data_IF_824136805553
#
_entry.id   IF_824136805553
#
_cell.length_a   1.000
_cell.length_b   1.000
_cell.length_c   1.000
_cell.angle_alpha   90.00
_cell.angle_beta   90.00
_cell.angle_gamma   90.00
#
_symmetry.space_group_name_H-M   'P 1'
#
loop_
_entity.id
_entity.type
_entity.pdbx_description
1 polymer ?
#
# COMPACT_ATOMS: atom_id res chain seq x y z
N UNK A 1 -21.92 -4.24 -9.24
CA UNK A 1 -20.76 -5.09 -8.98
C UNK A 1 -20.18 -4.70 -7.28
N UNK A 2 -20.16 -5.99 -6.75
CA UNK A 2 -20.40 -6.52 -5.12
C UNK A 2 -18.66 -6.19 -4.94
N UNK A 3 -18.61 -5.16 -4.28
CA UNK A 3 -17.46 -5.03 -3.53
C UNK A 3 -17.19 -5.69 -2.74
N UNK A 4 -16.20 -6.40 -2.20
CA UNK A 4 -15.78 -7.54 -1.64
C UNK A 4 -14.47 -6.62 -0.85
N UNK A 5 -14.98 -6.47 0.53
CA UNK A 5 -14.32 -6.38 1.50
C UNK A 5 -13.70 -7.63 2.50
N UNK A 6 -11.87 -7.58 2.98
CA UNK A 6 -11.46 -8.50 3.84
C UNK A 6 -11.10 -7.28 4.95
N UNK A 7 -11.39 -8.05 6.31
CA UNK A 7 -11.51 -7.14 7.46
C UNK A 7 -11.61 -5.84 7.56
N UNK A 8 -12.46 -5.66 6.93
CA UNK A 8 -13.58 -4.09 6.58
C UNK A 8 -12.44 -3.13 5.32
N UNK A 9 -11.59 -3.43 5.24
CA UNK A 9 -10.78 -2.95 3.97
C UNK A 9 -10.73 -3.13 2.51
N UNK A 10 -10.19 -2.96 1.64
CA UNK A 10 -10.28 -3.14 0.03
C UNK A 10 -8.90 -3.74 -0.47
N UNK A 11 -8.13 -3.43 0.63
CA UNK A 11 -6.51 -4.00 0.28
C UNK A 11 -6.08 -4.63 1.52
N UNK A 12 -5.47 -5.53 1.38
CA UNK A 12 -3.79 -5.66 2.60
C UNK A 12 -3.11 -5.25 2.57
N UNK A 13 -2.77 -4.79 1.96
CA UNK A 13 -0.90 -4.24 2.21
C UNK A 13 -0.93 -2.90 2.82
N UNK A 14 -2.18 -1.98 2.60
CA UNK A 14 -2.11 -0.68 3.24
C UNK A 14 -1.53 -0.41 4.01
N UNK A 15 -1.82 -0.71 5.28
CA UNK A 15 -1.18 -0.74 6.63
C UNK A 15 0.82 -0.96 6.79
N UNK A 16 1.38 -2.11 5.86
CA UNK A 16 2.43 -2.32 5.81
C UNK A 16 3.12 -1.46 4.65
N UNK A 17 2.40 -0.62 3.96
CA UNK A 17 2.91 0.39 2.73
C UNK A 17 3.00 1.47 3.81
N UNK A 18 2.19 2.35 4.34
CA UNK A 18 2.44 3.16 5.47
C UNK A 18 3.64 2.84 6.06
N UNK A 19 3.28 1.83 7.23
CA UNK A 19 4.60 0.96 8.11
C UNK A 19 6.02 1.87 7.45
N UNK A 20 6.18 1.01 5.96
CA UNK A 20 7.66 1.13 5.71
C UNK A 20 7.68 2.64 5.29
N UNK A 21 6.47 3.16 4.65
CA UNK A 21 7.30 4.49 4.05
C UNK A 21 7.70 5.44 4.95
N UNK A 22 6.51 5.42 6.12
CA UNK A 22 7.19 6.20 7.24
C UNK A 22 8.48 5.70 7.67
N UNK A 23 9.24 3.91 7.85
CA UNK A 23 10.29 3.77 8.01
C UNK A 23 11.15 4.61 7.12
N UNK A 24 10.96 5.00 6.05
CA UNK A 24 12.10 5.49 4.90
C UNK A 24 11.76 7.39 5.24
N UNK A 25 11.11 7.39 6.18
CA UNK A 25 10.76 9.11 6.62
C UNK A 25 10.26 9.81 5.16
N UNK A 26 9.06 8.67 4.30
CA UNK A 26 8.81 9.74 2.97
C UNK A 26 7.25 10.03 3.53
N UNK A 27 7.10 11.19 2.33
CA UNK A 27 5.39 11.50 2.40
C UNK A 27 4.82 10.46 1.57
N UNK A 28 3.62 10.51 1.28
CA UNK A 28 2.63 10.54 0.22
C UNK A 28 2.90 10.79 -1.06
N UNK A 29 3.28 11.98 -0.83
CA UNK A 29 2.79 12.50 -2.13
C UNK A 29 4.57 12.05 -2.75
N UNK A 30 5.86 12.24 -1.92
CA UNK A 30 7.34 11.67 -2.43
C UNK A 30 7.27 10.06 -3.00
N UNK A 31 5.90 8.90 -2.14
CA UNK A 31 5.95 7.65 -2.36
C UNK A 31 4.83 7.66 -3.96
N UNK A 32 3.97 8.74 -3.70
CA UNK A 32 3.17 9.11 -5.14
C UNK A 32 4.64 9.57 -6.52
N UNK A 33 5.08 10.22 -6.41
CA UNK A 33 6.04 10.62 -7.22
C UNK A 33 7.34 9.66 -7.70
N UNK A 34 7.83 9.15 -6.71
CA UNK A 34 8.44 7.57 -7.01
C UNK A 34 7.78 6.64 -7.75
N UNK A 35 6.95 6.16 -7.51
CA UNK A 35 5.79 4.95 -8.31
C UNK A 35 5.53 5.92 -9.66
N UNK A 36 5.32 6.79 -10.65
CA UNK A 36 5.12 7.76 -11.38
C UNK A 36 6.41 7.39 -11.95
N UNK A 37 7.61 7.52 -11.29
CA UNK A 37 8.41 7.53 -11.95
C UNK A 37 8.89 5.92 -12.34
N UNK A 38 8.08 5.03 -12.12
CA UNK A 38 8.02 3.44 -12.69
C UNK A 38 6.74 3.59 -13.97
N UNK A 39 5.99 3.95 -14.17
CA UNK A 39 5.37 4.33 -14.88
C UNK A 39 3.81 4.09 -14.79
N UNK A 40 3.35 4.18 -13.54
CA UNK A 40 1.86 4.54 -13.30
C UNK A 40 2.10 5.54 -12.44
N UNK A 41 0.80 6.36 -12.84
CA UNK A 41 0.63 7.45 -12.18
C UNK A 41 -0.56 7.22 -11.27
N UNK A 42 0.17 7.20 -9.71
CA UNK A 42 -0.73 7.44 -8.45
C UNK A 42 -0.47 8.92 -7.91
N UNK A 43 -1.41 9.31 -7.77
CA UNK A 43 -1.74 10.70 -6.75
C UNK A 43 -1.71 10.49 -5.38
N UNK A 44 -1.38 11.18 -5.12
CA UNK A 44 -0.97 11.61 -3.20
C UNK A 44 -2.49 10.75 -2.51
N UNK A 45 -3.81 11.00 -2.89
CA UNK A 45 -4.83 10.96 -2.16
C UNK A 45 -5.32 9.34 -2.98
N UNK A 46 -4.65 8.78 -3.83
CA UNK A 46 -4.60 7.63 -3.78
C UNK A 46 -3.89 6.51 -3.48
N UNK A 47 -3.03 7.37 -2.95
CA UNK A 47 -1.90 6.85 -1.88
C UNK A 47 -2.31 6.77 -0.43
N UNK A 48 -2.90 7.82 -0.45
CA UNK A 48 -3.86 7.75 0.99
C UNK A 48 -5.04 7.09 1.44
N UNK A 49 -5.45 6.88 0.26
CA UNK A 49 -6.67 5.80 0.54
C UNK A 49 -6.55 4.35 0.67
N UNK A 50 -5.19 3.92 -0.49
CA UNK A 50 -4.76 2.28 -0.44
C UNK A 50 -4.32 1.99 1.45
N UNK A 51 -3.46 3.10 2.10
CA UNK A 51 -2.74 3.23 3.45
C UNK A 51 -3.95 2.86 4.76
N UNK A 52 -5.48 3.44 4.19
CA UNK A 52 -6.46 3.24 4.95
C UNK A 52 -7.19 2.27 4.78
N UNK A 53 -6.77 1.44 3.75
CA UNK A 53 -8.12 0.38 3.17
C UNK A 53 -9.16 0.51 2.37
N UNK A 54 -9.02 2.31 1.82
CA UNK A 54 -10.30 2.22 0.65
C UNK A 54 -10.54 1.96 -0.39
N UNK A 55 -9.18 1.82 -0.97
CA UNK A 55 -9.03 1.64 -2.42
C UNK A 55 -8.45 0.31 -2.80
N UNK A 56 -8.89 -0.59 -3.09
CA UNK A 56 -7.92 -1.84 -4.13
C UNK A 56 -6.69 -1.55 -4.39
N UNK A 57 -5.79 -2.23 -4.49
CA UNK A 57 -4.40 -2.28 -5.05
C UNK A 57 -4.29 -3.39 -6.47
N UNK A 58 -4.07 -3.00 -6.86
CA UNK A 58 -3.64 -3.93 -8.18
C UNK A 58 -2.66 -4.79 -7.57
N UNK A 59 -2.41 -6.48 -8.41
CA UNK A 59 -1.07 -7.02 -8.03
C UNK A 59 0.09 -6.34 -8.95
N UNK A 60 0.41 -5.71 -9.72
CA UNK A 60 1.35 -4.91 -10.41
C UNK A 60 1.82 -3.74 -9.53
N UNK A 61 0.51 -2.74 -9.21
CA UNK A 61 0.76 -1.66 -8.29
C UNK A 61 1.87 -2.16 -7.02
N UNK A 62 1.31 -3.38 -6.62
CA UNK A 62 1.77 -4.06 -4.78
C UNK A 62 3.15 -4.17 -5.61
N UNK A 63 3.57 -5.05 -6.53
CA UNK A 63 4.79 -4.98 -7.34
C UNK A 63 5.61 -3.37 -6.83
N UNK A 64 5.32 -2.76 -7.64
CA UNK A 64 5.99 -1.59 -7.39
C UNK A 64 5.82 -1.08 -6.16
N UNK A 65 5.14 -0.89 -5.34
CA UNK A 65 5.52 -0.27 -3.86
C UNK A 65 6.46 -0.91 -3.34
N UNK A 66 6.65 -2.05 -3.08
CA UNK A 66 7.83 -3.77 -3.09
C UNK A 66 8.84 -3.22 -3.66
N UNK A 67 8.90 -2.61 -4.92
CA UNK A 67 9.96 -2.37 -5.44
C UNK A 67 10.56 -0.68 -4.95
N UNK A 68 9.81 -0.09 -5.04
CA UNK A 68 9.89 1.60 -4.47
C UNK A 68 10.63 1.50 -2.60
N UNK A 69 9.70 0.89 -2.24
CA UNK A 69 9.78 0.52 -0.92
C UNK A 69 11.32 -0.23 -0.54
N UNK A 70 11.82 -0.90 -1.35
CA UNK A 70 12.78 -1.54 -0.83
C UNK A 70 12.38 -3.04 -0.03
N UNK A 71 11.52 -3.98 -0.08
CA UNK A 71 10.81 -4.60 0.78
C UNK A 71 10.52 -6.00 -0.14
N UNK A 72 10.01 -7.25 -0.17
CA UNK A 72 9.64 -8.14 -0.80
C UNK A 72 7.74 -7.99 -0.76
N UNK A 73 7.42 -8.66 -1.44
CA UNK A 73 5.62 -8.45 -1.81
C UNK A 73 5.12 -9.26 -0.76
N UNK A 74 5.71 -10.13 0.18
CA UNK A 74 5.17 -10.91 1.37
C UNK A 74 5.54 -9.89 2.16
N UNK A 75 6.48 -9.42 2.28
CA UNK A 75 6.58 -8.18 3.61
C UNK A 75 5.26 -7.12 3.78
N UNK A 76 4.30 -6.71 2.41
CA UNK A 76 3.67 -5.82 2.28
C UNK A 76 2.26 -6.78 2.80
N UNK A 77 2.34 -8.01 2.47
CA UNK A 77 0.90 -9.06 2.54
C UNK A 77 0.88 -9.51 4.45
N UNK A 78 2.03 -9.48 4.80
CA UNK A 78 2.46 -9.60 6.37
C UNK A 78 0.94 -9.27 7.32
N UNK A 79 0.37 -9.95 7.70
CA UNK A 79 -0.83 -9.61 8.85
C UNK A 79 -0.20 -9.53 10.35
N UNK A 80 0.08 -8.10 10.74
CA UNK A 80 0.41 -8.48 12.07
C UNK A 80 -1.08 -9.48 13.29
N UNK A 81 -0.46 -10.32 13.37
CA UNK A 81 -1.12 -11.03 14.16
C UNK A 81 -1.50 -10.63 15.66
N UNK A 82 -1.84 -9.29 16.16
CA UNK A 82 -2.02 -8.84 17.08
C UNK A 82 -3.44 -8.11 16.77
N UNK A 83 -4.57 -9.08 16.82
CA UNK A 83 -5.89 -8.69 18.07
C UNK A 83 -6.62 -10.20 17.75
N UNK A 84 -5.96 -11.03 18.45
CA UNK A 84 -7.51 -12.08 18.80
C UNK A 84 -6.82 -11.95 20.48
N UNK A 85 -7.04 -11.27 20.93
CA UNK A 85 -7.17 -11.29 22.82
C UNK A 85 -8.53 -10.52 23.34
#
# INVERSE_FOLDING_TARGET
MKIYTYKGKKNLCGDRIRIERLKKRMTQMELAAKIQLQGITLERDSISRIEIGTRFVTDYELKLFAKVLNVTVDDLLEEDDTMES
#
